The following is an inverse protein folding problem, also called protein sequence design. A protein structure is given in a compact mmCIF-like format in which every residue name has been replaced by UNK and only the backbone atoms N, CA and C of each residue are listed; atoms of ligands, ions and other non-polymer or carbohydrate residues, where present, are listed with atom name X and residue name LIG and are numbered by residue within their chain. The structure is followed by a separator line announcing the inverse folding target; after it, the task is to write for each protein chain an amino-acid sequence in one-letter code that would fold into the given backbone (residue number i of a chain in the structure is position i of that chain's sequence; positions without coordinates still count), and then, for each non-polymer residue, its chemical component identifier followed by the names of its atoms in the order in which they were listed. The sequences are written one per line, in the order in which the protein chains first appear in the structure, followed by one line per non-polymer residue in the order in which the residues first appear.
data_IF_476956641420
#
_entry.id   IF_476956641420
#
_cell.length_a   1.000
_cell.length_b   1.000
_cell.length_c   1.000
_cell.angle_alpha   90.00
_cell.angle_beta   90.00
_cell.angle_gamma   90.00
#
_symmetry.space_group_name_H-M   'P 1'
#
loop_
_entity.id
_entity.type
_entity.pdbx_description
1 polymer ?
#
# COMPACT_ATOMS: atom_id res chain seq x y z
N UNK A 1 -4.40 -31.20 2.18
CA UNK A 1 -5.18 -30.42 3.24
C UNK A 1 -4.83 -31.20 4.39
N UNK A 2 -4.40 -30.30 5.20
CA UNK A 2 -4.30 -30.36 6.76
C UNK A 2 -5.27 -31.04 7.49
N UNK A 3 -5.42 -32.35 8.36
CA UNK A 3 -5.94 -32.95 9.04
C UNK A 3 -6.08 -32.03 10.44
N UNK A 4 -5.16 -31.06 10.67
CA UNK A 4 -5.32 -30.02 11.66
C UNK A 4 -5.56 -28.82 11.70
N UNK A 5 -6.41 -27.55 11.55
CA UNK A 5 -6.84 -26.72 10.61
C UNK A 5 -6.93 -25.46 12.30
N UNK A 6 -5.48 -24.74 11.83
CA UNK A 6 -5.52 -23.85 13.10
C UNK A 6 -5.65 -22.37 12.43
N UNK A 7 -6.35 -21.72 12.87
CA UNK A 7 -6.94 -20.11 12.37
C UNK A 7 -5.83 -19.48 12.62
N UNK A 8 -4.80 -19.00 12.00
CA UNK A 8 -3.78 -18.06 12.42
C UNK A 8 -4.17 -16.51 12.53
N UNK A 9 -4.79 -16.43 12.61
CA UNK A 9 -5.38 -15.03 12.90
C UNK A 9 -6.53 -14.87 13.48
N UNK A 10 -6.20 -14.30 15.19
CA UNK A 10 -7.10 -13.94 15.90
C UNK A 10 -8.21 -12.74 15.60
N UNK A 11 -8.91 -12.82 15.06
CA UNK A 11 -9.50 -11.12 14.93
C UNK A 11 -10.38 -10.88 16.10
N UNK A 12 -10.33 -11.47 16.88
CA UNK A 12 -11.06 -10.73 18.31
C UNK A 12 -9.76 -10.14 18.88
N UNK A 13 -9.30 -10.64 18.68
CA UNK A 13 -7.56 -10.02 19.83
C UNK A 13 -7.20 -9.01 18.58
N UNK A 14 -7.25 -8.90 17.48
CA UNK A 14 -6.82 -8.18 16.02
C UNK A 14 -7.97 -6.70 16.72
N UNK A 15 -8.91 -6.73 16.93
CA UNK A 15 -9.55 -5.43 16.97
C UNK A 15 -9.46 -4.99 17.94
N UNK A 16 -9.52 -5.79 18.97
CA UNK A 16 -9.27 -5.48 20.69
C UNK A 16 -7.80 -4.68 20.84
N UNK A 17 -6.60 -5.14 19.94
CA UNK A 17 -5.66 -4.44 20.32
C UNK A 17 -4.89 -3.17 19.54
N UNK A 18 -5.81 -3.38 18.22
CA UNK A 18 -6.28 -2.14 16.98
C UNK A 18 -6.72 -1.10 17.93
N UNK A 19 -7.99 -1.00 18.55
CA UNK A 19 -8.88 -0.20 19.24
C UNK A 19 -8.15 0.39 20.15
N UNK A 20 -7.13 -0.65 20.97
CA UNK A 20 -6.42 -0.05 22.32
C UNK A 20 -5.53 0.98 21.90
N UNK A 21 -4.57 0.35 20.82
CA UNK A 21 -3.27 1.32 20.31
C UNK A 21 -3.82 2.64 19.85
N UNK A 22 -5.18 2.93 18.92
CA UNK A 22 -6.20 3.97 18.76
C UNK A 22 -6.17 4.86 20.31
N UNK A 23 -6.87 4.47 21.19
CA UNK A 23 -6.93 4.72 22.31
C UNK A 23 -5.64 5.21 23.25
N UNK A 24 -4.47 4.22 22.77
CA UNK A 24 -3.87 5.13 23.63
C UNK A 24 -2.95 5.96 23.11
N UNK A 25 -3.20 6.08 21.82
CA UNK A 25 -2.22 7.28 21.06
C UNK A 25 -2.99 8.30 21.43
N UNK A 26 -4.36 8.57 21.36
CA UNK A 26 -5.45 9.82 21.87
C UNK A 26 -5.29 9.93 23.12
N UNK A 27 -5.26 8.87 24.07
CA UNK A 27 -5.07 9.41 25.37
C UNK A 27 -3.84 10.58 25.33
N UNK A 28 -2.39 9.85 24.75
CA UNK A 28 -1.16 10.39 24.68
C UNK A 28 -0.87 11.91 23.95
N UNK A 29 -2.29 12.09 23.30
CA UNK A 29 -1.99 13.58 22.62
C UNK A 29 -3.25 14.87 23.60
N UNK A 30 -3.53 15.94 22.68
CA UNK A 30 -4.02 16.94 23.41
C UNK A 30 -5.19 17.09 22.93
N UNK A 31 -6.10 16.27 22.54
CA UNK A 31 -7.22 15.97 21.27
C UNK A 31 -7.98 15.31 22.72
N UNK A 32 -9.53 16.04 22.42
CA UNK A 32 -10.58 15.27 23.26
C UNK A 32 -11.04 14.24 22.20
N UNK A 33 -11.20 14.20 21.17
CA UNK A 33 -11.56 13.31 19.70
C UNK A 33 -10.52 13.29 18.77
N UNK A 34 -10.55 11.73 18.17
CA UNK A 34 -9.98 11.95 16.65
C UNK A 34 -11.63 11.39 15.75
N UNK A 35 -11.47 12.27 15.06
CA UNK A 35 -13.18 11.90 13.84
C UNK A 35 -12.48 11.52 12.61
N UNK A 36 -12.53 9.86 12.21
CA UNK A 36 -11.85 9.50 11.06
C UNK A 36 -12.69 9.11 10.19
N UNK A 37 -12.71 10.06 8.55
CA UNK A 37 -13.07 9.53 7.69
C UNK A 37 -12.29 8.75 6.48
N UNK A 38 -11.19 8.61 6.53
CA UNK A 38 -10.90 7.62 6.16
C UNK A 38 -10.83 6.14 6.54
N UNK A 39 -11.30 5.54 5.44
CA UNK A 39 -11.97 4.11 5.63
C UNK A 39 -10.54 3.11 6.07
N UNK A 40 -9.30 3.50 5.85
CA UNK A 40 -8.30 2.75 6.56
C UNK A 40 -8.42 2.69 8.52
N UNK A 41 -8.28 4.28 8.67
CA UNK A 41 -8.29 4.62 9.66
C UNK A 41 -9.87 4.05 10.60
N UNK A 42 -11.19 4.48 9.82
CA UNK A 42 -12.29 3.69 10.37
C UNK A 42 -11.92 2.34 10.71
N UNK A 43 -11.39 1.62 9.88
CA UNK A 43 -11.40 0.28 9.65
C UNK A 43 -10.47 -0.22 10.81
N UNK A 44 -9.35 0.08 10.82
CA UNK A 44 -8.74 0.22 12.27
C UNK A 44 -9.30 0.12 13.60
N UNK A 45 -10.38 1.30 13.71
CA UNK A 45 -10.61 1.44 14.73
C UNK A 45 -12.19 0.65 15.12
N UNK A 46 -12.75 0.97 14.21
CA UNK A 46 -14.37 -0.35 14.46
C UNK A 46 -13.93 -1.92 14.27
N UNK A 47 -12.93 -2.24 13.11
CA UNK A 47 -13.00 -3.20 12.56
C UNK A 47 -13.86 -4.02 11.65
N UNK A 48 -14.66 -2.69 10.77
CA UNK A 48 -15.73 -2.63 9.69
C UNK A 48 -15.21 -2.15 8.49
N UNK A 49 -15.58 -3.02 7.33
CA UNK A 49 -15.41 -2.61 6.03
C UNK A 49 -16.76 -2.51 5.31
N UNK A 50 -17.01 -1.53 3.96
CA UNK A 50 -17.80 -1.35 3.24
C UNK A 50 -17.06 -1.13 1.78
N UNK A 51 -16.59 -2.13 1.00
CA UNK A 51 -16.04 -2.05 0.00
C UNK A 51 -16.56 -0.83 -1.23
N UNK A 52 -17.85 -0.65 -1.07
CA UNK A 52 -18.28 0.54 -1.87
C UNK A 52 -17.97 2.02 -1.80
N UNK A 53 -18.12 3.32 -2.03
CA UNK A 53 -17.96 4.77 -1.27
C UNK A 53 -16.74 5.19 -0.91
N UNK A 54 -15.60 4.70 -1.19
CA UNK A 54 -14.44 4.90 -0.34
C UNK A 54 -13.80 6.46 -1.39
N UNK A 55 -14.71 6.40 -2.33
CA UNK A 55 -14.35 8.27 -2.60
C UNK A 55 -15.20 9.44 -1.97
N UNK A 56 -16.30 8.65 -1.64
CA UNK A 56 -17.30 9.58 -0.75
C UNK A 56 -16.91 9.72 0.89
N UNK A 57 -15.88 10.85 1.25
CA UNK A 57 -15.55 10.51 2.80
C UNK A 57 -16.72 10.86 4.01
N UNK A 58 -17.70 11.37 3.15
CA UNK A 58 -18.72 11.99 4.25
C UNK A 58 -19.93 10.51 4.81
N UNK A 59 -19.97 9.91 3.26
CA UNK A 59 -20.81 8.83 3.26
C UNK A 59 -20.29 7.76 4.63
N UNK A 60 -19.35 7.97 5.24
CA UNK A 60 -18.92 7.05 6.28
C UNK A 60 -18.24 7.61 7.13
N UNK A 61 -18.00 7.83 8.47
CA UNK A 61 -17.21 8.55 9.34
C UNK A 61 -17.24 7.58 10.94
N UNK A 62 -15.88 7.95 11.64
CA UNK A 62 -16.09 7.27 12.87
C UNK A 62 -15.64 8.40 13.70
N UNK A 63 -16.22 8.78 15.05
CA UNK A 63 -15.45 9.28 16.06
C UNK A 63 -15.38 8.50 17.06
N UNK A 64 -14.07 8.80 17.50
CA UNK A 64 -12.89 7.91 18.87
C UNK A 64 -13.00 8.72 19.46
N UNK A 65 -13.87 9.11 20.55
CA UNK A 65 -13.48 9.91 21.80
C UNK A 65 -12.68 9.60 22.86
N UNK A 66 -11.82 10.62 23.28
CA UNK A 66 -11.19 10.08 24.87
C UNK A 66 -12.03 9.49 26.06
N UNK A 67 -11.72 8.86 26.77
CA UNK A 67 -12.66 8.26 27.85
C UNK A 67 -12.47 7.04 28.19
N UNK A 68 -12.54 6.22 28.89
CA UNK A 68 -12.69 5.00 29.59
C UNK A 68 -13.33 4.37 29.74
N UNK A 69 -13.68 2.86 29.31
CA UNK A 69 -14.82 2.02 29.62
C UNK A 69 -16.09 2.43 28.41
N UNK A 70 -17.23 2.83 28.50
CA UNK A 70 -17.75 2.68 27.57
C UNK A 70 -17.90 4.72 26.87
N UNK A 71 -17.54 5.36 27.67
CA UNK A 71 -16.81 6.91 27.37
C UNK A 71 -15.74 6.70 25.98
N UNK A 72 -15.32 6.10 26.30
CA UNK A 72 -13.97 5.83 25.14
C UNK A 72 -14.39 4.97 23.89
N UNK A 73 -15.24 4.55 23.90
CA UNK A 73 -15.67 3.25 22.81
C UNK A 73 -16.14 4.55 21.09
N UNK A 74 -15.98 3.71 20.38
CA UNK A 74 -15.94 4.69 18.63
C UNK A 74 -17.21 4.44 18.70
N UNK A 75 -18.04 5.72 18.09
CA UNK A 75 -19.31 5.45 17.49
C UNK A 75 -18.93 5.65 15.96
N UNK A 76 -20.15 5.01 15.24
CA UNK A 76 -19.56 4.95 13.97
C UNK A 76 -21.06 5.58 12.83
N UNK A 77 -21.01 6.43 11.88
CA UNK A 77 -22.01 6.18 11.18
C UNK A 77 -21.98 6.27 9.75
N UNK A 78 -22.56 5.52 9.40
CA UNK A 78 -22.79 4.53 7.58
C UNK A 78 -23.97 5.02 6.69
N UNK A 79 -24.30 4.78 5.38
CA UNK A 79 -25.12 4.79 5.38
C UNK A 79 -26.20 4.04 5.99
N UNK A 80 -27.84 4.20 5.89
CA UNK A 80 -28.45 3.69 7.00
C UNK A 80 -29.19 2.59 6.86
N UNK A 81 -28.73 1.63 5.62
CA UNK A 81 -28.84 -0.09 5.58
C UNK A 81 -27.69 -0.71 5.94
N UNK A 82 -26.60 -0.06 5.93
CA UNK A 82 -24.92 -0.20 6.38
C UNK A 82 -24.74 -0.13 7.77
N UNK A 83 -25.98 0.49 8.54
CA UNK A 83 -25.28 0.86 10.11
C UNK A 83 -26.63 -0.26 10.65
N UNK A 84 -27.68 -0.47 9.92
CA UNK A 84 -28.30 -1.69 10.28
C UNK A 84 -27.95 -3.00 10.27
N UNK A 85 -27.08 -3.19 9.36
CA UNK A 85 -25.82 -4.68 8.80
C UNK A 85 -25.00 -4.59 10.21
N UNK A 86 -24.22 -3.51 10.31
CA UNK A 86 -23.20 -3.40 11.37
C UNK A 86 -23.81 -3.66 13.06
N UNK A 87 -25.02 -3.36 13.37
CA UNK A 87 -25.27 -3.79 14.30
C UNK A 87 -26.12 -4.80 14.70
N UNK A 88 -26.62 -5.62 13.30
CA UNK A 88 -26.85 -7.14 13.22
C UNK A 88 -25.16 -7.94 13.08
N UNK A 89 -24.53 -7.78 12.47
CA UNK A 89 -23.31 -8.29 12.07
C UNK A 89 -21.97 -8.11 12.36
N UNK A 90 -21.74 -7.03 13.25
CA UNK A 90 -20.63 -6.57 13.99
C UNK A 90 -20.85 -6.12 15.43
N UNK A 91 -21.22 -7.00 16.45
CA UNK A 91 -21.84 -6.68 17.88
C UNK A 91 -20.67 -6.54 18.51
N UNK A 92 -19.60 -6.53 18.23
CA UNK A 92 -18.29 -5.68 18.79
C UNK A 92 -18.62 -4.23 18.67
N UNK A 93 -19.22 -3.35 17.97
CA UNK A 93 -19.42 -2.03 17.92
C UNK A 93 -20.80 -1.68 18.99
N UNK A 94 -21.13 -2.67 19.80
CA UNK A 94 -22.77 -2.44 20.15
C UNK A 94 -23.85 -1.70 19.38
N UNK A 95 -25.03 -2.23 20.18
CA UNK A 95 -26.64 -1.82 19.40
C UNK A 95 -26.33 -0.45 18.91
N UNK A 96 -25.64 0.68 20.08
CA UNK A 96 -26.18 1.93 20.03
C UNK A 96 -25.17 3.21 19.35
N UNK A 97 -24.18 2.17 18.73
CA UNK A 97 -22.52 3.13 18.42
C UNK A 97 -23.03 2.72 16.51
N UNK A 98 -23.67 2.00 16.20
CA UNK A 98 -23.82 2.13 14.92
C UNK A 98 -24.96 2.93 14.13
N UNK A 99 -24.63 4.19 13.63
CA UNK A 99 -25.70 4.67 13.35
C UNK A 99 -25.84 5.38 12.07
N UNK A 100 -26.80 5.80 11.38
CA UNK A 100 -27.60 6.23 9.93
C UNK A 100 -26.50 7.70 9.83
N UNK A 101 -25.52 7.61 9.10
CA UNK A 101 -24.84 8.76 8.53
C UNK A 101 -25.72 9.37 7.30
N UNK A 102 -24.75 10.17 7.18
CA UNK A 102 -25.30 11.30 6.02
C UNK A 102 -24.07 11.68 5.28
N UNK A 103 -24.36 11.54 3.89
CA UNK A 103 -23.72 11.66 3.02
C UNK A 103 -23.70 13.01 2.50
N UNK A 104 -22.98 13.44 1.68
CA UNK A 104 -23.06 14.98 1.03
C UNK A 104 -22.90 14.02 -0.82
N UNK A 105 -22.78 13.16 -0.96
CA UNK A 105 -22.11 12.69 -2.30
C UNK A 105 -21.32 13.79 -2.94
N UNK A 106 -19.88 13.70 -2.32
CA UNK A 106 -18.76 14.71 -3.19
C UNK A 106 -19.56 15.98 -3.59
N UNK A 107 -20.83 16.49 -2.97
CA UNK A 107 -21.31 17.86 -3.48
C UNK A 107 -22.21 17.45 -5.00
N UNK A 108 -22.72 15.96 -4.68
CA UNK A 108 -23.90 16.10 -5.47
C UNK A 108 -24.84 16.72 -5.22
N UNK A 109 -25.61 17.12 -3.68
CA UNK A 109 -26.16 17.72 -2.82
C UNK A 109 -25.88 19.20 -3.03
N UNK A 110 -27.06 19.94 -3.10
CA UNK A 110 -26.42 21.22 -2.90
C UNK A 110 -26.57 21.39 -1.54
N UNK A 111 -25.58 22.71 -1.31
CA UNK A 111 -25.53 23.52 0.09
C UNK A 111 -27.01 23.85 0.55
N UNK A 112 -27.77 23.91 0.41
CA UNK A 112 -29.02 24.29 1.07
C UNK A 112 -29.92 23.10 1.56
N UNK A 113 -28.79 22.03 1.17
CA UNK A 113 -30.01 21.03 1.85
C UNK A 113 -29.21 20.49 3.17
N UNK A 114 -28.29 20.99 3.70
CA UNK A 114 -27.52 21.66 5.03
C UNK A 114 -26.89 20.31 5.15
N UNK A 115 -26.40 19.22 4.27
CA UNK A 115 -25.94 17.81 5.14
C UNK A 115 -24.63 18.07 5.40
N UNK A 116 -23.42 19.35 5.08
CA UNK A 116 -22.20 19.43 5.54
C UNK A 116 -22.66 19.37 7.13
N UNK A 117 -23.77 20.70 7.34
CA UNK A 117 -24.29 20.99 8.83
C UNK A 117 -24.71 19.94 9.22
N UNK A 118 -25.45 19.06 8.98
CA UNK A 118 -25.87 18.23 9.69
C UNK A 118 -24.82 16.95 10.58
N UNK A 119 -24.26 16.49 9.74
CA UNK A 119 -22.42 15.91 9.64
C UNK A 119 -21.54 16.43 11.19
N UNK A 120 -21.78 17.84 11.14
CA UNK A 120 -21.35 18.86 12.10
C UNK A 120 -22.19 18.63 13.33
N UNK A 121 -23.22 19.02 13.25
CA UNK A 121 -24.15 18.80 14.35
C UNK A 121 -24.47 17.96 15.30
N UNK A 122 -24.17 16.28 14.33
CA UNK A 122 -24.05 15.24 14.95
C UNK A 122 -22.88 15.01 15.89
N UNK A 123 -21.64 15.62 15.57
CA UNK A 123 -20.46 15.42 16.05
C UNK A 123 -20.20 16.33 17.21
N UNK A 124 -20.79 17.57 17.11
CA UNK A 124 -21.17 18.73 18.35
C UNK A 124 -21.80 17.78 19.20
N UNK A 125 -23.47 17.55 19.49
CA UNK A 125 -23.76 16.53 19.86
C UNK A 125 -23.47 15.72 20.89
N UNK A 126 -22.78 14.60 19.97
CA UNK A 126 -20.97 13.58 20.90
C UNK A 126 -20.31 14.10 21.87
N UNK A 127 -19.56 15.23 21.26
CA UNK A 127 -18.40 16.35 22.09
C UNK A 127 -19.34 16.42 22.78
N UNK A 128 -20.60 17.12 23.05
CA UNK A 128 -21.22 17.64 24.36
C UNK A 128 -21.60 16.97 24.93
N UNK A 129 -22.31 16.14 24.34
CA UNK A 129 -22.41 15.20 26.01
C UNK A 129 -21.79 14.16 26.63
N UNK A 130 -20.61 14.34 26.32
CA UNK A 130 -18.89 13.83 26.94
C UNK A 130 -18.21 14.59 27.43
N UNK A 131 -18.69 15.82 27.59
CA UNK A 131 -17.81 16.92 27.75
C UNK A 131 -16.69 17.24 27.04
N UNK A 132 -16.53 17.33 25.78
CA UNK A 132 -15.43 17.34 25.18
C UNK A 132 -15.12 18.68 24.05
N UNK A 133 -16.10 19.54 24.22
CA UNK A 133 -16.00 20.38 22.99
C UNK A 133 -15.05 21.64 23.39
N UNK A 134 -14.66 21.26 24.86
CA UNK A 134 -13.66 22.44 25.27
C UNK A 134 -12.21 21.97 25.14
N UNK A 135 -11.86 20.58 24.40
CA UNK A 135 -10.78 20.26 23.99
C UNK A 135 -10.62 19.85 22.03
N UNK A 136 -9.50 19.87 21.75
CA UNK A 136 -9.23 19.87 19.99
C UNK A 136 -9.62 18.30 19.65
N UNK A 137 -10.60 18.91 17.97
CA UNK A 137 -11.15 17.60 17.93
C UNK A 137 -9.78 17.12 16.65
N UNK A 138 -9.39 15.70 16.96
CA UNK A 138 -8.54 15.50 15.51
C UNK A 138 -9.10 15.31 14.31
N UNK A 139 -9.04 15.89 13.08
CA UNK A 139 -9.76 15.21 12.13
C UNK A 139 -9.04 14.93 10.72
N UNK A 140 -8.77 13.35 10.49
CA UNK A 140 -7.93 12.95 9.19
C UNK A 140 -7.77 13.57 8.12
N UNK A 141 -9.03 13.18 7.37
CA UNK A 141 -9.13 13.72 5.90
C UNK A 141 -10.53 13.97 6.20
N UNK A 142 -10.93 15.04 5.41
CA UNK A 142 -12.44 15.85 5.55
C UNK A 142 -12.55 16.80 4.03
N UNK A 143 -13.90 16.98 3.74
CA UNK A 143 -14.22 17.37 2.73
C UNK A 143 -13.96 18.63 3.09
N UNK A 144 -14.25 20.05 2.20
CA UNK A 144 -14.11 21.46 3.01
C UNK A 144 -15.22 21.82 2.97
N UNK A 145 -16.44 21.22 2.69
CA UNK A 145 -17.87 21.80 3.34
C UNK A 145 -17.79 21.26 4.59
N UNK A 146 -17.90 19.89 5.01
CA UNK A 146 -17.79 19.20 6.03
C UNK A 146 -16.72 20.10 6.94
N UNK A 147 -15.60 20.13 6.75
CA UNK A 147 -14.82 20.75 7.69
C UNK A 147 -15.31 22.56 8.38
N UNK A 148 -15.62 23.45 7.07
CA UNK A 148 -16.17 24.51 7.49
C UNK A 148 -17.61 24.72 8.50
N UNK A 149 -18.17 23.63 8.49
CA UNK A 149 -19.58 23.29 8.69
C UNK A 149 -18.98 22.84 10.70
N UNK A 150 -17.85 22.59 10.69
CA UNK A 150 -17.03 21.40 12.34
C UNK A 150 -17.18 22.88 12.57
N UNK A 151 -16.58 23.44 11.97
CA UNK A 151 -15.19 25.36 12.44
C UNK A 151 -16.81 25.74 12.93
N UNK A 152 -17.93 25.96 12.41
CA UNK A 152 -18.96 26.95 12.19
C UNK A 152 -19.65 26.48 13.75
N UNK A 153 -19.86 24.97 14.30
CA UNK A 153 -20.40 24.66 15.41
C UNK A 153 -19.30 24.96 16.47
N UNK A 154 -17.97 25.82 16.42
CA UNK A 154 -17.62 26.16 17.21
C UNK A 154 -16.75 25.38 17.85
N UNK A 155 -16.26 23.88 17.44
CA UNK A 155 -15.25 22.92 17.25
C UNK A 155 -14.03 23.56 16.66
N UNK A 156 -13.05 23.47 17.45
CA UNK A 156 -11.78 23.27 17.67
C UNK A 156 -11.01 22.47 16.90
N UNK A 157 -11.00 22.63 15.29
CA UNK A 157 -10.39 21.29 14.43
C UNK A 157 -9.10 21.57 13.89
N UNK A 158 -8.09 20.51 14.43
CA UNK A 158 -6.98 20.21 14.03
C UNK A 158 -6.38 18.81 13.67
N UNK A 159 -5.40 18.54 13.12
CA UNK A 159 -4.69 17.64 12.27
C UNK A 159 -5.13 15.98 13.25
N UNK A 160 -5.50 15.31 13.03
CA UNK A 160 -5.72 13.59 13.26
C UNK A 160 -5.16 12.99 12.83
N UNK A 161 -3.95 12.89 11.48
CA UNK A 161 -3.62 11.87 11.05
C UNK A 161 -2.62 11.79 11.53
N UNK A 162 -1.84 12.45 11.91
CA UNK A 162 -0.60 12.19 12.79
C UNK A 162 -0.57 10.69 14.27
N UNK A 163 -2.08 11.43 14.57
CA UNK A 163 -2.66 10.47 15.61
C UNK A 163 -2.24 8.99 15.22
N UNK A 164 -3.46 8.85 13.77
CA UNK A 164 -3.73 7.49 13.64
C UNK A 164 -2.27 7.23 12.58
N UNK A 165 -1.51 7.50 12.09
CA UNK A 165 -0.18 7.27 11.15
C UNK A 165 0.45 6.62 12.44
N UNK A 166 0.64 7.11 14.04
CA UNK A 166 1.28 6.53 14.86
C UNK A 166 0.91 5.52 15.58
N UNK A 167 -0.80 5.55 15.72
CA UNK A 167 -1.20 4.27 16.27
C UNK A 167 -0.76 3.29 15.19
N UNK A 168 -1.16 2.88 14.19
CA UNK A 168 -0.93 1.79 13.24
C UNK A 168 0.77 1.88 12.96
N UNK A 169 1.67 2.34 13.58
CA UNK A 169 3.24 2.05 12.88
C UNK A 169 3.71 0.75 13.42
N UNK A 170 3.38 0.36 14.60
CA UNK A 170 3.78 -0.69 15.06
C UNK A 170 2.89 -1.72 14.78
N UNK A 171 2.86 -2.98 14.09
CA UNK A 171 2.28 -4.00 13.47
C UNK A 171 1.79 -5.04 15.02
N UNK A 172 1.15 -5.89 15.01
CA UNK A 172 0.39 -6.72 16.07
C UNK A 172 0.99 -8.04 15.27
N UNK A 173 0.98 -8.70 15.53
CA UNK A 173 1.27 -10.44 15.22
C UNK A 173 0.12 -10.72 14.59
N UNK A 174 -1.03 -10.27 14.53
CA UNK A 174 -2.02 -10.51 13.43
C UNK A 174 -2.22 -10.12 12.38
N UNK A 175 -1.69 -8.59 12.40
CA UNK A 175 -1.47 -7.56 11.13
C UNK A 175 -0.37 -8.05 11.09
N UNK A 176 0.68 -8.53 10.92
CA UNK A 176 1.70 -9.23 10.40
C UNK A 176 1.46 -10.34 9.74
N UNK A 177 1.01 -11.30 10.11
CA UNK A 177 0.31 -12.49 9.40
C UNK A 177 -0.70 -12.48 8.16
N UNK A 178 -1.46 -11.31 8.33
CA UNK A 178 -2.29 -10.75 7.44
C UNK A 178 -1.82 -9.76 6.08
N UNK A 179 -0.37 -9.16 6.39
CA UNK A 179 0.49 -8.50 5.59
C UNK A 179 1.43 -9.68 5.32
N UNK A 180 1.56 -10.54 5.33
CA UNK A 180 2.41 -12.06 4.70
C UNK A 180 1.20 -12.91 4.36
N UNK A 181 0.23 -12.80 4.71
CA UNK A 181 -0.91 -13.64 3.83
C UNK A 181 -1.31 -12.37 1.91
N UNK A 182 -1.49 -11.32 2.16
CA UNK A 182 -1.35 -10.38 1.26
C UNK A 182 -0.32 -10.73 0.12
N UNK A 183 1.16 -10.49 0.76
CA UNK A 183 1.96 -11.02 -0.16
C UNK A 183 2.12 -12.21 -0.76
N UNK A 184 1.77 -13.22 0.05
CA UNK A 184 1.36 -14.55 -0.56
C UNK A 184 0.96 -14.69 -1.96
N UNK A 185 -0.27 -13.75 -1.94
CA UNK A 185 -1.46 -13.67 -2.87
C UNK A 185 -0.69 -13.11 -3.77
N UNK A 186 0.12 -12.14 -3.93
CA UNK A 186 0.89 -11.23 -5.05
C UNK A 186 2.08 -12.40 -5.54
N UNK A 187 2.22 -13.09 -4.77
CA UNK A 187 3.48 -14.18 -5.00
C UNK A 187 2.66 -15.15 -5.79
N UNK A 188 1.88 -15.66 -5.99
CA UNK A 188 0.79 -16.35 -6.50
C UNK A 188 0.54 -15.68 -8.00
N UNK A 189 0.28 -13.81 -7.86
CA UNK A 189 -0.15 -13.44 -9.03
C UNK A 189 0.97 -13.38 -9.73
N UNK A 190 2.46 -13.17 -9.51
CA UNK A 190 3.29 -12.85 -10.15
C UNK A 190 3.65 -14.33 -11.26
N UNK A 191 3.55 -15.33 -10.57
CA UNK A 191 3.76 -16.94 -10.72
C UNK A 191 2.91 -17.29 -11.96
N UNK A 192 1.69 -16.68 -11.98
CA UNK A 192 0.74 -16.40 -12.85
C UNK A 192 1.04 -16.14 -14.41
N UNK A 193 1.52 -14.43 -13.77
CA UNK A 193 1.43 -13.97 -14.66
C UNK A 193 2.99 -14.08 -15.27
N UNK A 194 4.19 -14.69 -14.47
CA UNK A 194 5.33 -15.21 -15.35
C UNK A 194 4.93 -16.40 -16.58
N UNK A 195 3.80 -17.12 -16.07
CA UNK A 195 3.99 -17.86 -17.11
C UNK A 195 3.34 -17.65 -18.51
N UNK A 196 2.01 -16.47 -18.52
CA UNK A 196 1.69 -15.66 -18.62
C UNK A 196 2.38 -14.66 -19.88
N UNK A 197 3.10 -14.38 -19.61
CA UNK A 197 3.92 -13.08 -19.95
C UNK A 197 5.12 -13.60 -21.48
N UNK A 198 4.95 -12.92 -22.39
CA UNK A 198 5.36 -13.40 -24.06
C UNK A 198 4.83 -11.68 -24.66
N UNK A 199 6.33 -12.26 -25.72
CA UNK A 199 5.61 -10.88 -26.72
C UNK A 199 4.37 -11.07 -27.34
N UNK A 200 3.77 -9.96 -27.44
CA UNK A 200 2.54 -9.75 -28.41
C UNK A 200 1.53 -9.78 -27.13
N UNK A 201 1.87 -10.05 -26.02
CA UNK A 201 0.73 -9.48 -24.79
C UNK A 201 0.48 -8.04 -24.37
N UNK A 202 0.07 -7.60 -24.15
CA UNK A 202 -0.63 -6.48 -23.78
C UNK A 202 -0.38 -5.77 -22.10
N UNK A 203 0.31 -4.79 -21.88
CA UNK A 203 -0.05 -4.45 -20.20
C UNK A 203 -1.38 -4.55 -19.69
N UNK A 204 -2.53 -4.19 -19.82
CA UNK A 204 -3.90 -4.28 -20.01
C UNK A 204 -4.41 -5.60 -19.43
N UNK A 205 -3.60 -6.28 -20.56
CA UNK A 205 -3.88 -8.15 -19.96
C UNK A 205 -3.11 -8.50 -19.47
N UNK A 206 -2.08 -8.34 -19.12
CA UNK A 206 -1.47 -8.38 -18.09
C UNK A 206 -1.77 -8.53 -16.51
N UNK A 207 -2.67 -6.73 -16.32
CA UNK A 207 -3.28 -5.87 -15.43
C UNK A 207 -4.50 -6.92 -15.14
N UNK A 208 -5.03 -7.97 -16.22
CA UNK A 208 -6.37 -8.77 -16.43
C UNK A 208 -5.69 -10.02 -15.63
N UNK A 209 -4.79 -10.73 -16.01
CA UNK A 209 -4.78 -11.83 -15.33
C UNK A 209 -4.08 -11.27 -14.05
N UNK A 210 -3.50 -10.71 -13.63
CA UNK A 210 -3.13 -10.39 -12.11
C UNK A 210 -4.21 -10.23 -11.02
N UNK A 211 -5.30 -9.38 -11.63
CA UNK A 211 -6.22 -8.80 -10.81
C UNK A 211 -7.04 -10.63 -10.85
N UNK A 212 -7.39 -11.31 -11.94
CA UNK A 212 -8.29 -12.62 -11.67
C UNK A 212 -7.68 -13.46 -10.40
N UNK A 213 -6.46 -13.61 -10.55
CA UNK A 213 -5.37 -14.88 -9.60
C UNK A 213 -6.15 -13.92 -8.23
N UNK A 214 -6.00 -12.29 -8.18
CA UNK A 214 -5.96 -12.04 -6.71
C UNK A 214 -7.33 -11.83 -6.04
N UNK A 215 -8.36 -11.59 -6.95
CA UNK A 215 -9.69 -11.94 -6.61
C UNK A 215 -10.19 -13.03 -6.49
N UNK A 216 -9.79 -14.50 -7.03
CA UNK A 216 -10.24 -15.35 -6.87
C UNK A 216 -9.87 -16.19 -5.66
N UNK A 217 -8.41 -15.68 -4.95
CA UNK A 217 -7.81 -16.29 -3.87
C UNK A 217 -7.94 -14.92 -2.62
N UNK A 218 -9.35 -14.34 -3.05
CA UNK A 218 -10.37 -13.43 -1.62
C UNK A 218 -9.30 -12.02 -1.41
N UNK A 219 -8.88 -11.37 -2.76
CA UNK A 219 -8.43 -9.59 -2.83
C UNK A 219 -10.12 -9.01 -2.50
N UNK A 220 -10.19 -8.08 -1.30
CA UNK A 220 -11.12 -7.21 -1.48
C UNK A 220 -10.68 -6.16 -2.57
N UNK A 221 -9.71 -5.59 -2.63
CA UNK A 221 -9.53 -4.62 -3.73
C UNK A 221 -8.56 -4.52 -4.22
N UNK A 222 -8.42 -4.52 -5.64
CA UNK A 222 -7.15 -3.91 -5.90
C UNK A 222 -6.83 -2.42 -6.29
N UNK A 223 -5.81 -1.76 -5.32
CA UNK A 223 -5.98 -0.33 -5.34
C UNK A 223 -4.88 0.22 -6.60
N UNK A 224 -3.95 -0.24 -7.43
CA UNK A 224 -3.68 -0.51 -8.66
C UNK A 224 -2.51 -1.25 -9.03
N UNK A 225 -2.22 -1.55 -10.14
CA UNK A 225 -1.17 -2.58 -10.92
C UNK A 225 -0.78 -1.67 -12.02
N UNK A 226 0.57 -1.25 -11.60
CA UNK A 226 1.14 -0.55 -12.43
C UNK A 226 1.92 -1.40 -13.61
N UNK A 227 1.59 -1.58 -15.27
CA UNK A 227 2.07 -3.18 -15.73
C UNK A 227 2.55 -1.70 -16.82
N UNK A 228 4.38 -1.50 -17.04
CA UNK A 228 4.74 -0.69 -17.85
C UNK A 228 5.71 -1.37 -18.37
N UNK A 229 5.92 -1.31 -19.68
CA UNK A 229 6.92 -2.01 -20.75
C UNK A 229 7.70 -1.75 -21.79
N UNK A 230 8.70 -1.97 -21.85
CA UNK A 230 9.45 -1.33 -23.26
C UNK A 230 10.02 0.13 -22.74
N UNK A 231 9.76 0.78 -23.73
CA UNK A 231 10.37 2.36 -23.69
C UNK A 231 9.65 3.24 -22.46
N UNK A 232 8.10 2.78 -21.82
CA UNK A 232 7.57 3.23 -20.58
C UNK A 232 8.30 2.82 -19.50
N UNK A 233 9.34 2.29 -19.30
CA UNK A 233 10.37 2.05 -18.09
C UNK A 233 11.23 3.20 -17.85
N UNK A 234 11.21 4.15 -18.49
CA UNK A 234 12.18 4.65 -18.33
C UNK A 234 11.80 6.39 -18.62
N UNK A 235 11.19 7.64 -18.41
CA UNK A 235 10.90 7.44 -16.62
C UNK A 235 9.41 6.82 -16.88
N UNK A 236 8.94 6.43 -15.17
CA UNK A 236 8.02 5.61 -14.52
C UNK A 236 6.64 6.79 -14.68
N UNK A 237 5.90 5.50 -15.48
CA UNK A 237 4.66 6.73 -15.44
C UNK A 237 3.60 6.26 -14.65
N UNK A 238 3.34 4.91 -13.56
CA UNK A 238 2.39 4.79 -12.58
C UNK A 238 1.64 4.44 -13.03
N UNK A 239 1.07 4.10 -14.62
CA UNK A 239 0.48 3.53 -15.18
C UNK A 239 -0.17 2.52 -16.65
N UNK A 240 -0.90 1.89 -16.19
CA UNK A 240 -0.87 0.91 -17.33
C UNK A 240 -1.47 1.26 -18.84
N UNK A 241 -0.91 0.89 -19.81
CA UNK A 241 -1.44 1.19 -21.26
C UNK A 241 -2.06 -0.13 -22.42
N UNK A 242 -2.74 -0.16 -23.31
CA UNK A 242 -2.66 -1.22 -24.15
C UNK A 242 -1.33 -1.23 -24.76
N UNK A 243 -0.28 -0.75 -24.76
CA UNK A 243 0.56 -1.23 -25.50
C UNK A 243 1.13 -2.68 -25.41
N UNK A 244 1.85 -3.37 -26.43
CA UNK A 244 1.84 -4.59 -26.60
C UNK A 244 3.14 -4.53 -26.60
N UNK A 245 3.74 -5.75 -25.43
CA UNK A 245 4.66 -5.90 -25.57
C UNK A 245 5.55 -6.56 -26.85
N UNK A 246 7.19 -6.73 -26.29
CA UNK A 246 8.11 -6.80 -27.77
C UNK A 246 9.02 -7.84 -27.14
N UNK A 247 9.85 -8.53 -27.67
CA UNK A 247 10.89 -9.25 -27.60
C UNK A 247 12.17 -7.73 -27.26
N UNK A 248 12.73 -8.28 -26.18
CA UNK A 248 14.10 -7.48 -25.33
C UNK A 248 13.64 -6.38 -24.72
N UNK A 249 12.04 -6.25 -24.31
CA UNK A 249 11.53 -4.95 -23.22
C UNK A 249 11.88 -5.71 -22.24
N UNK A 250 12.07 -4.38 -21.43
CA UNK A 250 11.65 -4.58 -19.90
C UNK A 250 9.93 -4.49 -20.06
N UNK A 251 9.40 -5.40 -19.05
CA UNK A 251 8.55 -4.98 -18.30
C UNK A 251 8.24 -5.21 -16.66
N UNK A 252 8.03 -4.35 -16.15
CA UNK A 252 8.15 -4.40 -14.77
C UNK A 252 6.50 -4.11 -14.14
N UNK A 253 5.98 -4.89 -12.86
CA UNK A 253 4.60 -4.46 -12.47
C UNK A 253 4.96 -4.00 -10.95
N UNK A 254 3.78 -3.36 -10.57
CA UNK A 254 3.68 -3.03 -9.45
C UNK A 254 2.62 -3.64 -8.43
N UNK A 255 2.21 -4.53 -7.58
CA UNK A 255 0.69 -5.17 -7.67
C UNK A 255 0.27 -4.65 -6.37
N UNK A 256 -0.24 -3.75 -6.33
CA UNK A 256 -1.15 -2.99 -4.97
C UNK A 256 -2.53 -3.58 -4.45
N UNK A 257 -2.69 -4.20 -3.46
CA UNK A 257 -4.11 -4.44 -3.20
C UNK A 257 -4.25 -5.14 -2.14
N UNK A 258 -5.61 -5.11 -1.52
CA UNK A 258 -5.75 -5.66 0.07
C UNK A 258 -6.59 -6.86 0.22
N UNK A 259 -6.05 -7.46 1.55
CA UNK A 259 -6.39 -8.97 2.04
C UNK A 259 -6.41 -8.56 2.97
N UNK A 260 -7.82 -8.68 3.61
CA UNK A 260 -9.05 -8.70 4.80
C UNK A 260 -8.10 -7.25 5.09
N UNK A 261 -7.95 -6.15 4.46
CA UNK A 261 -8.14 -4.48 4.57
C UNK A 261 -6.05 -4.39 4.35
N UNK A 262 -5.35 -5.45 4.47
CA UNK A 262 -3.66 -5.07 4.37
C UNK A 262 -3.55 -5.34 3.25
N UNK A 263 -2.48 -4.10 2.96
CA UNK A 263 -1.80 -3.77 1.62
C UNK A 263 -0.48 -4.45 1.22
N UNK A 264 -0.04 -4.79 0.32
CA UNK A 264 0.97 -5.11 -0.28
C UNK A 264 0.81 -3.72 -1.51
N UNK A 265 3.06 -3.67 -1.90
CA UNK A 265 3.45 -3.14 -2.74
C UNK A 265 5.33 -3.28 -2.50
N UNK A 266 4.78 -4.05 -4.08
CA UNK A 266 6.45 -4.53 -4.53
C UNK A 266 6.24 -4.35 -6.22
N UNK A 267 7.44 -4.46 -6.70
CA UNK A 267 7.85 -4.52 -7.93
C UNK A 267 8.55 -5.74 -7.94
N UNK A 268 8.58 -6.00 -9.27
CA UNK A 268 9.02 -7.51 -9.83
C UNK A 268 9.27 -7.00 -11.42
N UNK A 269 10.67 -6.45 -12.27
CA UNK A 269 11.06 -6.79 -13.50
C UNK A 269 11.34 -8.01 -14.02
N UNK A 270 10.96 -8.19 -15.64
CA UNK A 270 11.01 -9.18 -15.82
C UNK A 270 11.45 -8.68 -17.93
N UNK A 271 12.43 -9.36 -18.37
CA UNK A 271 12.85 -9.56 -19.73
C UNK A 271 11.64 -9.91 -20.53
N UNK A 272 11.65 -9.58 -21.48
CA UNK A 272 10.37 -10.29 -22.49
C UNK A 272 10.78 -10.95 -23.80
N UNK A 273 11.03 -12.38 -23.68
CA UNK A 273 11.40 -13.16 -24.79
C UNK A 273 13.71 -12.81 -24.43
N UNK A 274 14.15 -11.63 -24.33
CA UNK A 274 15.38 -12.00 -24.10
C UNK A 274 16.04 -11.03 -23.37
N UNK A 275 17.01 -10.93 -22.57
CA UNK A 275 17.26 -9.63 -22.29
C UNK A 275 18.93 -9.15 -22.58
N UNK A 276 18.52 -7.65 -22.82
CA UNK A 276 19.83 -6.99 -22.90
C UNK A 276 21.00 -6.81 -21.95
N UNK A 277 22.05 -7.13 -22.59
CA UNK A 277 23.49 -6.76 -21.24
C UNK A 277 23.06 -5.39 -20.38
N UNK A 278 22.85 -4.47 -21.15
CA UNK A 278 21.99 -2.64 -20.70
C UNK A 278 20.97 -2.98 -19.37
N UNK A 279 20.38 -3.79 -19.83
CA UNK A 279 18.97 -4.41 -18.91
C UNK A 279 19.41 -4.68 -17.84
N UNK A 280 19.97 -6.11 -17.36
CA UNK A 280 20.93 -6.78 -17.12
C UNK A 280 21.93 -5.91 -15.86
N UNK A 281 22.67 -5.13 -16.49
CA UNK A 281 23.40 -4.42 -15.48
C UNK A 281 22.58 -3.36 -14.87
N UNK A 282 21.18 -2.97 -14.93
CA UNK A 282 20.33 -1.92 -14.58
C UNK A 282 19.80 -2.70 -13.67
N UNK A 283 19.42 -3.96 -14.15
CA UNK A 283 18.65 -4.72 -12.89
C UNK A 283 19.89 -5.23 -11.67
N UNK A 284 20.86 -5.85 -11.88
CA UNK A 284 21.70 -5.92 -11.04
C UNK A 284 22.61 -4.62 -9.80
N UNK A 285 22.23 -3.65 -10.71
CA UNK A 285 22.53 -2.31 -9.90
C UNK A 285 21.50 -2.32 -8.93
N UNK A 286 19.80 -2.04 -9.68
CA UNK A 286 18.99 -1.93 -8.57
C UNK A 286 18.46 -2.68 -7.57
N UNK A 287 19.40 -4.42 -7.82
CA UNK A 287 18.90 -5.28 -6.66
C UNK A 287 20.35 -4.52 -5.92
N UNK A 288 21.58 -4.66 -5.89
CA UNK A 288 22.39 -4.32 -4.86
C UNK A 288 22.28 -3.19 -3.98
N UNK A 289 21.84 -2.02 -4.64
CA UNK A 289 21.41 -1.07 -3.86
C UNK A 289 19.93 -1.66 -2.76
N UNK A 290 19.02 -2.49 -3.18
CA UNK A 290 17.95 -3.00 -2.75
C UNK A 290 18.60 -3.82 -1.76
N UNK A 291 19.63 -4.57 -1.49
CA UNK A 291 20.15 -5.87 -0.53
C UNK A 291 21.34 -5.14 0.22
N UNK A 292 21.95 -3.85 -0.28
CA UNK A 292 22.50 -2.68 0.71
C UNK A 292 21.19 -2.19 1.87
N UNK A 293 20.43 -1.67 1.08
CA UNK A 293 19.29 -1.21 2.33
C UNK A 293 19.07 -2.31 3.23
N UNK A 294 18.31 -3.39 2.87
CA UNK A 294 17.71 -4.53 3.73
C UNK A 294 18.95 -4.87 4.64
N UNK A 295 19.89 -4.83 4.25
CA UNK A 295 21.19 -5.47 5.00
C UNK A 295 21.13 -4.30 6.33
N UNK A 296 21.16 -2.90 6.36
CA UNK A 296 20.96 -1.63 7.29
C UNK A 296 19.55 -1.64 8.39
N UNK A 297 18.69 -2.57 7.93
CA UNK A 297 17.16 -2.66 8.61
C UNK A 297 17.53 -3.46 9.58
N UNK A 298 17.39 -2.81 11.14
CA UNK A 298 17.19 -3.24 12.29
C UNK A 298 16.74 -2.41 13.44
N UNK A 299 16.60 -2.56 14.74
CA UNK A 299 15.75 -1.51 15.35
C UNK A 299 16.96 -0.89 15.93
N UNK A 300 16.58 0.53 16.03
CA UNK A 300 17.34 1.72 16.31
C UNK A 300 18.07 2.73 15.41
N UNK A 301 18.41 1.96 14.03
CA UNK A 301 18.69 2.73 12.64
C UNK A 301 17.62 3.35 12.30
N UNK A 302 17.93 4.17 11.54
CA UNK A 302 16.94 5.58 10.98
C UNK A 302 16.79 5.83 9.71
N UNK A 303 15.84 5.86 9.36
CA UNK A 303 15.83 6.31 8.03
C UNK A 303 16.38 6.89 6.86
N UNK A 304 16.78 8.24 7.64
CA UNK A 304 18.08 8.49 7.07
C UNK A 304 19.17 8.26 7.24
N UNK A 305 19.31 7.48 7.29
CA UNK A 305 20.46 6.27 7.56
C UNK A 305 20.63 5.34 6.39
N UNK A 306 19.54 4.73 6.18
CA UNK A 306 19.30 3.84 4.85
C UNK A 306 18.81 4.58 3.62
N UNK A 307 18.08 5.80 3.76
CA UNK A 307 18.23 6.84 2.03
C UNK A 307 19.90 7.28 2.11
N UNK A 308 20.50 7.71 3.34
CA UNK A 308 21.91 7.79 2.88
C UNK A 308 22.06 7.22 1.65
N UNK A 309 22.43 5.42 1.75
CA UNK A 309 23.24 4.88 1.11
C UNK A 309 22.71 4.78 -0.98
N UNK A 310 21.34 5.29 -0.38
CA UNK A 310 21.08 5.21 -2.10
C UNK A 310 21.89 6.73 -2.91
N UNK A 311 21.74 6.90 -4.23
CA UNK A 311 22.48 7.90 -4.70
C UNK A 311 21.34 8.66 -5.40
N UNK A 312 22.18 10.52 -5.41
CA UNK A 312 21.37 10.96 -5.80
C UNK A 312 20.96 11.06 -6.75
N UNK A 313 19.16 11.80 -7.05
CA UNK A 313 18.78 12.03 -7.91
C UNK A 313 19.58 11.88 -9.55
N UNK A 314 20.80 13.13 -9.46
CA UNK A 314 21.57 13.71 -10.24
C UNK A 314 22.23 12.16 -11.22
N UNK A 315 22.60 11.47 -10.36
CA UNK A 315 23.54 10.44 -10.89
C UNK A 315 22.67 9.71 -11.65
N UNK A 316 21.31 9.06 -11.72
CA UNK A 316 20.37 8.67 -11.99
C UNK A 316 19.42 9.63 -13.37
N UNK A 317 19.70 10.65 -13.50
CA UNK A 317 19.41 11.51 -14.90
C UNK A 317 17.89 12.41 -14.12
N UNK A 318 17.95 12.48 -12.83
CA UNK A 318 16.75 13.58 -12.62
C UNK A 318 17.88 14.88 -12.03
N UNK A 319 16.66 15.59 -12.15
CA UNK A 319 17.21 17.56 -11.58
C UNK A 319 17.55 17.73 -10.56
N UNK A 320 16.84 17.01 -9.39
CA UNK A 320 16.68 16.99 -8.09
C UNK A 320 15.87 15.74 -7.55
N UNK A 321 15.65 15.28 -5.53
CA UNK A 321 15.28 14.37 -5.35
C UNK A 321 13.79 15.03 -5.16
N UNK A 322 13.07 16.05 -5.93
CA UNK A 322 11.66 16.15 -5.69
C UNK A 322 11.37 15.42 -7.24
N UNK A 323 12.24 15.54 -8.45
CA UNK A 323 11.57 15.26 -9.53
C UNK A 323 12.12 13.51 -9.58
N UNK A 324 12.91 13.33 -8.86
CA UNK A 324 13.56 11.92 -8.66
C UNK A 324 12.28 11.16 -7.36
N UNK A 325 11.06 11.42 -7.20
CA UNK A 325 10.63 11.03 -5.81
C UNK A 325 9.76 9.95 -5.74
N UNK A 326 9.87 8.82 -4.65
CA UNK A 326 9.65 7.47 -5.13
C UNK A 326 10.14 6.46 -6.18
N UNK A 327 11.28 6.47 -6.60
CA UNK A 327 12.12 5.93 -6.96
C UNK A 327 13.41 5.16 -6.55
N UNK A 328 13.65 5.85 -5.41
CA UNK A 328 14.32 5.19 -4.44
C UNK A 328 14.04 5.82 -3.26
N UNK A 329 13.32 4.77 -2.60
CA UNK A 329 12.20 5.20 -1.82
C UNK A 329 11.93 3.64 -1.02
N UNK A 330 10.78 4.12 -0.04
CA UNK A 330 10.56 3.28 1.50
C UNK A 330 9.01 3.73 1.75
N UNK A 331 8.13 2.97 1.86
CA UNK A 331 6.92 3.63 3.06
C UNK A 331 6.59 2.23 3.49
N UNK A 332 6.21 2.80 4.90
CA UNK A 332 5.72 1.81 5.51
C UNK A 332 4.08 1.43 4.82
N UNK A 333 3.29 -0.33 5.43
CA UNK A 333 2.79 -0.56 4.77
C UNK A 333 1.83 -1.43 5.69
N UNK A 334 0.51 -1.12 5.38
CA UNK A 334 -0.52 -1.42 6.36
C UNK A 334 -1.74 -1.70 6.20
N UNK A 335 -2.94 -0.82 6.92
CA UNK A 335 -4.24 -0.76 6.61
C UNK A 335 -4.09 -0.21 5.32
N UNK A 336 -3.36 0.84 5.38
CA UNK A 336 -2.84 1.88 4.27
C UNK A 336 -2.00 1.35 3.40
N UNK A 337 -1.50 1.75 2.17
CA UNK A 337 -0.49 1.73 1.22
C UNK A 337 0.39 2.97 1.57
N UNK A 338 0.29 3.99 1.90
CA UNK A 338 0.82 4.75 2.58
C UNK A 338 0.62 5.05 4.70
N UNK A 339 1.81 4.37 4.98
CA UNK A 339 1.94 4.84 6.10
C UNK A 339 3.38 4.94 6.42
N UNK A 340 4.12 5.52 7.94
CA UNK A 340 5.11 5.46 8.40
C UNK A 340 5.64 4.29 8.43
N UNK A 341 6.96 4.26 8.50
CA UNK A 341 8.17 5.45 8.13
C UNK A 341 8.48 5.23 6.82
N UNK A 342 8.35 6.51 6.35
CA UNK A 342 8.99 7.09 5.10
C UNK A 342 10.57 6.85 4.83
N UNK A 343 11.16 6.51 3.91
CA UNK A 343 12.46 6.31 3.77
C UNK A 343 12.67 6.93 1.98
N UNK A 344 13.63 8.41 2.44
CA UNK A 344 13.91 9.04 1.25
C UNK A 344 15.03 10.15 1.28
N UNK A 345 15.60 10.13 0.22
CA UNK A 345 16.30 11.26 0.37
C UNK A 345 15.91 12.37 0.34
N UNK A 346 14.63 12.62 -0.09
CA UNK A 346 13.87 13.80 0.25
C UNK A 346 13.40 14.47 1.46
N UNK A 347 13.35 13.85 2.48
CA UNK A 347 12.83 13.82 3.64
C UNK A 347 13.42 12.98 4.83
N UNK A 348 13.86 11.87 4.78
CA UNK A 348 14.58 11.48 5.30
C UNK A 348 15.67 11.85 6.05
N UNK A 349 16.56 12.31 5.41
CA UNK A 349 17.89 13.04 5.70
C UNK A 349 17.94 14.08 6.63
N UNK A 350 16.83 15.14 6.88
CA UNK A 350 16.59 15.88 7.64
C UNK A 350 15.58 15.65 8.34
N UNK A 351 14.75 15.13 8.50
CA UNK A 351 13.37 14.42 8.97
C UNK A 351 13.49 12.97 9.30
N UNK A 352 14.58 12.17 9.73
CA UNK A 352 14.38 10.69 9.77
C UNK A 352 13.64 10.04 10.91
N UNK A 353 13.12 8.97 10.61
CA UNK A 353 12.24 7.93 12.06
C UNK A 353 13.09 7.02 12.40
N UNK A 354 13.19 6.69 13.77
CA UNK A 354 13.66 5.60 14.38
C UNK A 354 12.77 4.12 13.71
N UNK A 355 13.47 3.61 13.48
CA UNK A 355 13.14 1.97 13.08
C UNK A 355 12.98 1.24 14.41
N UNK A 356 11.97 0.41 14.62
CA UNK A 356 11.35 -0.31 15.39
C UNK A 356 11.08 -1.59 15.36
N UNK A 357 10.80 -2.87 16.18
CA UNK A 357 10.46 -3.86 15.89
C UNK A 357 9.00 -3.87 15.52
N UNK A 358 8.56 -4.64 14.55
CA UNK A 358 7.52 -4.74 13.99
C UNK A 358 6.74 -3.51 13.12
N UNK A 359 7.46 -3.33 13.13
CA UNK A 359 7.04 -1.79 11.56
C UNK A 359 7.30 -2.87 10.48
N UNK A 360 6.66 -2.53 9.05
CA UNK A 360 6.11 -3.12 8.39
C UNK A 360 6.36 -2.17 6.70
N UNK A 361 7.02 -2.56 6.35
CA UNK A 361 7.48 -1.25 5.17
C UNK A 361 7.82 -2.09 3.88
N UNK A 362 7.77 -1.29 2.86
CA UNK A 362 8.30 -1.91 1.09
C UNK A 362 10.07 -0.84 0.85
N UNK A 363 10.58 -1.26 0.37
CA UNK A 363 11.55 -0.89 -0.35
C UNK A 363 11.77 -0.88 -1.80
N UNK A 364 12.16 -0.16 -1.96
CA UNK A 364 11.97 -0.13 -3.41
C UNK A 364 13.28 0.44 -4.14
N UNK A 365 13.86 0.49 -4.91
CA UNK A 365 14.77 0.41 -6.20
C UNK A 365 14.57 0.88 -7.74
N UNK A 366 15.01 1.90 -8.51
CA UNK A 366 15.07 1.73 -9.80
C UNK A 366 16.31 2.22 -10.30
N UNK A 367 16.96 1.76 -11.42
CA UNK A 367 17.78 2.28 -12.46
C UNK A 367 17.78 2.27 -13.78
N UNK A 368 17.75 3.05 -14.27
CA UNK A 368 18.02 3.60 -15.57
C UNK A 368 19.24 2.58 -16.34
N UNK A 369 18.96 2.27 -17.34
CA UNK A 369 19.69 1.44 -18.46
C UNK A 369 20.47 2.39 -19.40
N UNK A 370 21.55 1.84 -19.97
CA UNK A 370 22.80 2.61 -20.82
C UNK A 370 22.09 2.41 -21.87
N UNK A 371 21.36 2.28 -22.34
CA UNK A 371 20.56 2.19 -23.47
C UNK A 371 19.57 3.25 -23.97
N UNK A 372 19.40 4.30 -22.42
CA UNK A 372 18.52 5.61 -22.42
C UNK A 372 17.10 5.29 -22.75
N UNK A 373 16.74 4.50 -22.81
CA UNK A 373 14.77 4.30 -22.68
C UNK A 373 14.95 2.87 -21.87
N UNK A 374 15.60 2.30 -21.22
CA UNK A 374 14.94 1.00 -20.65
C UNK A 374 15.35 1.30 -19.02
N UNK A 375 14.63 0.81 -18.07
CA UNK A 375 14.98 0.56 -16.54
C UNK A 375 14.60 -0.83 -15.97
N UNK A 376 15.43 -1.04 -15.05
CA UNK A 376 14.67 -1.77 -14.24
C UNK A 376 13.97 -1.14 -12.49
N UNK A 377 13.24 -1.89 -11.82
CA UNK A 377 12.77 -1.34 -10.51
C UNK A 377 12.36 -2.90 -9.79
N UNK A 378 12.77 -2.51 -8.13
CA UNK A 378 12.68 -3.61 -7.63
C UNK A 378 12.07 -3.75 -6.67
N UNK A 379 11.04 -3.89 -6.04
CA UNK A 379 10.71 -3.72 -4.46
C UNK A 379 10.42 -4.92 -3.19
N UNK A 380 10.75 -4.62 -2.34
CA UNK A 380 10.51 -5.79 -1.37
C UNK A 380 9.85 -5.74 0.34
N UNK A 381 9.07 -6.04 0.44
CA UNK A 381 8.01 -5.89 1.48
C UNK A 381 8.66 -6.49 2.88
N UNK A 382 9.08 -5.94 3.87
CA UNK A 382 9.71 -6.77 4.95
C UNK A 382 8.78 -6.24 6.55
N UNK A 383 9.40 -6.87 7.65
CA UNK A 383 8.96 -6.69 8.50
C UNK A 383 10.05 -6.61 9.88
N UNK A 384 10.28 -5.63 10.25
CA UNK A 384 11.32 -5.01 11.43
C UNK A 384 11.22 -6.66 12.52
N UNK A 385 12.47 -7.22 12.72
CA UNK A 385 12.53 -8.29 13.61
C UNK A 385 13.32 -8.11 15.21
N UNK A 386 13.57 -8.23 16.26
CA UNK A 386 14.43 -7.97 17.02
C UNK A 386 15.58 -7.76 16.86
N UNK A 387 16.56 -7.81 15.98
CA UNK A 387 17.99 -7.76 15.49
C UNK A 387 18.03 -7.41 14.13
N UNK A 388 16.71 -7.86 13.24
CA UNK A 388 16.96 -7.31 11.90
C UNK A 388 15.78 -7.45 11.25
N UNK A 389 15.59 -7.86 9.76
CA UNK A 389 14.55 -7.88 9.24
C UNK A 389 13.87 -9.57 8.62
N UNK A 390 12.71 -9.46 7.91
CA UNK A 390 12.69 -10.77 7.28
C UNK A 390 11.44 -9.87 5.92
N UNK A 391 12.21 -10.62 5.11
CA UNK A 391 11.25 -10.20 3.91
C UNK A 391 10.03 -11.24 3.61
N UNK A 392 8.95 -10.61 3.29
CA UNK A 392 8.10 -11.50 3.30
C UNK A 392 7.04 -11.43 2.13
N UNK A 393 8.12 -10.61 0.96
CA UNK A 393 7.77 -11.12 -0.23
C UNK A 393 8.55 -12.32 -0.77
N UNK A 394 8.18 -12.85 -1.37
CA UNK A 394 8.64 -14.25 -1.87
C UNK A 394 8.85 -14.63 -3.68
N UNK A 395 7.76 -14.34 -4.36
CA UNK A 395 8.34 -14.35 -5.78
C UNK A 395 9.57 -14.08 -6.21
N UNK A 396 10.47 -14.89 -6.79
CA UNK A 396 12.16 -14.36 -6.93
C UNK A 396 12.42 -12.55 -7.70
N UNK A 397 13.47 -12.27 -6.79
CA UNK A 397 14.45 -11.17 -7.85
C UNK A 397 15.50 -10.98 -7.60
N UNK A 398 16.03 -11.99 -7.05
CA UNK A 398 17.77 -12.08 -6.94
C UNK A 398 18.30 -12.42 -8.21
N UNK A 399 17.87 -12.46 -9.44
CA UNK A 399 18.36 -12.41 -10.92
C UNK A 399 17.14 -11.75 -11.72
N UNK A 400 17.48 -11.57 -12.78
CA UNK A 400 16.28 -10.71 -13.96
C UNK A 400 15.89 -12.08 -14.50
N UNK A 401 14.42 -12.43 -14.25
CA UNK A 401 14.07 -13.20 -14.87
C UNK A 401 13.59 -13.20 -16.27
N UNK A 402 13.49 -13.83 -17.57
CA UNK A 402 13.24 -13.69 -19.05
C UNK A 402 11.87 -14.72 -18.87
N UNK A 403 11.08 -14.03 -19.07
CA UNK A 403 9.79 -15.02 -19.41
C UNK A 403 9.34 -14.65 -21.40
N UNK A 404 8.22 -15.62 -21.14
CA UNK A 404 7.99 -16.04 -23.04
C UNK A 404 8.48 -16.61 -23.82
N UNK A 405 9.32 -17.63 -23.28
CA UNK A 405 9.95 -18.84 -23.73
C UNK A 405 9.42 -19.78 -24.05
N UNK A 406 8.85 -20.12 -25.10
CA UNK A 406 8.36 -21.25 -25.18
C UNK A 406 8.50 -22.63 -25.38
N UNK A 407 9.47 -22.92 -25.89
CA UNK A 407 10.03 -24.23 -26.25
C UNK A 407 11.42 -24.63 -25.42
N UNK A 408 11.44 -25.68 -24.85
CA UNK A 408 12.65 -26.60 -24.08
C UNK A 408 12.81 -27.49 -25.47
N UNK A 409 14.33 -27.57 -25.19
CA UNK A 409 15.46 -29.37 -25.70
C UNK A 409 15.75 -29.64 -25.02
N UNK A 410 16.54 -30.83 -25.49
CA UNK A 410 16.93 -31.68 -24.28
C UNK A 410 18.40 -30.72 -23.59
N UNK A 411 18.62 -29.83 -24.07
CA UNK A 411 20.09 -29.03 -23.65
C UNK A 411 19.43 -27.54 -22.93
N UNK A 412 18.40 -27.42 -23.00
CA UNK A 412 17.49 -26.36 -21.84
C UNK A 412 16.48 -25.77 -23.15
N UNK A 413 16.03 -23.86 -22.43
CA UNK A 413 15.01 -23.46 -23.12
C UNK A 413 15.91 -23.06 -24.50
N UNK A 414 14.66 -23.31 -25.41
CA UNK A 414 14.82 -22.49 -26.43
C UNK A 414 14.81 -21.50 -26.76
N UNK A 415 15.47 -20.57 -26.77
CA UNK A 415 15.16 -18.73 -27.03
C UNK A 415 14.17 -17.89 -27.93
N UNK A 416 13.17 -17.63 -28.29
CA UNK A 416 12.07 -17.52 -28.74
C UNK A 416 12.69 -16.27 -30.15
N UNK A 417 13.95 -15.62 -29.81
CA UNK A 417 14.26 -14.89 -30.64
C UNK A 417 15.48 -15.59 -31.07
N UNK A 418 15.69 -16.00 -32.28
CA UNK A 418 16.44 -16.17 -33.26
C UNK A 418 17.68 -15.39 -33.09
N UNK A 419 18.89 -15.31 -32.13
CA UNK A 419 20.25 -14.81 -32.84
C UNK A 419 20.33 -14.36 -34.24
N UNK A 420 19.98 -13.59 -34.99
CA UNK A 420 20.01 -13.25 -36.17
C UNK A 420 21.40 -13.22 -36.58
N UNK A 421 22.53 -13.20 -35.36
CA UNK A 421 24.20 -12.98 -35.69
C UNK A 421 24.51 -14.66 -35.94
N UNK A 422 24.10 -15.70 -35.00
CA UNK A 422 24.30 -16.92 -35.23
C UNK A 422 23.88 -17.69 -36.39
N UNK A 423 23.42 -17.31 -36.89
CA UNK A 423 22.94 -17.57 -38.39
C UNK A 423 23.74 -17.17 -39.50
N UNK A 424 24.41 -15.84 -39.31
CA UNK A 424 25.26 -15.17 -40.32
C UNK A 424 26.94 -16.23 -40.14
N UNK A 425 27.24 -16.81 -39.52
CA UNK A 425 28.22 -17.57 -39.34
C UNK A 425 28.43 -19.13 -39.00
N UNK A 426 27.49 -19.75 -40.08
CA UNK A 426 27.39 -20.85 -40.12
C UNK A 426 27.55 -21.25 -41.24
N UNK A 427 29.17 -21.74 -41.69
CA UNK A 427 29.78 -21.84 -42.87
C UNK A 427 28.47 -22.94 -43.90
N UNK A 428 28.74 -22.51 -45.01
CA UNK A 428 27.80 -23.03 -45.83
C UNK A 428 28.52 -24.53 -46.30
N UNK A 429 27.94 -25.30 -46.17
CA UNK A 429 28.19 -26.59 -47.05
C UNK A 429 29.27 -27.35 -45.66
N UNK A 430 28.91 -28.55 -45.07
CA UNK A 430 29.95 -29.63 -44.86
C UNK A 430 28.79 -31.01 -44.72
#
# INVERSE_FOLDING_TARGET
MGVDWEQRVDFERLRRERLARAQKALEGSELGAVLCFDFNNIRYITATNIGSWALDKAARFCLLPRGEGEAGQPIMWDFGSAARHHAIYNPWLGEHRSRAGISTMRGSFSPEQGRAEDVARKIRVELEERGLLGAPLGVDIVEPPVLFALQAEGIEVVDGQQLMQNARLIKTADEITLLSASCALVDAAYDHLYEHLRPGIKENECVGLVSKVLFDHGSELIEGINAISGERSNPHPHVHSDRMLRPGDPAYFDIIHSFNGYRTCYYRTFAVGSASPALVDAYKRSRSMLDEAISMIRPGVTTGEVAAIWPKATEFGFSDEEAAFALQFGHGCGLSHWEKPIFSRLVSLEHPDVIEENMCFALETYWPSTDGWSAARIEEQLVVTQDGCEVITRFPAEELLVAGQRYWTVDGPLATTRDVESHRNRPAGG
#
